data_IF_778526067267
#
_entry.id   IF_778526067267
#
_cell.length_a   1.000
_cell.length_b   1.000
_cell.length_c   1.000
_cell.angle_alpha   90.00
_cell.angle_beta   90.00
_cell.angle_gamma   90.00
#
_symmetry.space_group_name_H-M   'P 1'
#
loop_
_entity.id
_entity.type
_entity.pdbx_description
1 polymer ?
#
# COMPACT_ATOMS: atom_id res chain seq x y z
N UNK A 1 -3.08 27.62 -7.62
CA UNK A 1 -3.41 26.77 -8.71
C UNK A 1 -2.04 25.45 -8.39
N UNK A 2 -3.08 24.38 -7.86
CA UNK A 2 -2.20 23.45 -7.81
C UNK A 2 -1.72 22.66 -9.42
N UNK A 3 -0.69 23.08 -9.70
CA UNK A 3 -0.08 22.02 -11.21
C UNK A 3 0.15 21.25 -10.83
N UNK A 4 -0.72 20.07 -11.39
CA UNK A 4 -0.79 18.71 -11.45
C UNK A 4 0.09 18.33 -12.89
N UNK A 5 1.39 17.50 -12.11
CA UNK A 5 2.22 17.24 -12.94
C UNK A 5 1.84 15.62 -13.36
N UNK A 6 1.78 15.44 -15.00
CA UNK A 6 1.63 14.61 -15.52
C UNK A 6 3.09 13.85 -15.62
N UNK A 7 3.08 12.46 -15.14
CA UNK A 7 4.34 11.75 -15.30
C UNK A 7 4.36 10.26 -15.53
N UNK A 8 5.68 9.81 -16.29
CA UNK A 8 5.63 8.82 -16.41
C UNK A 8 6.24 7.79 -14.71
N UNK A 9 6.37 6.33 -15.29
CA UNK A 9 6.50 5.75 -13.96
C UNK A 9 8.23 6.08 -13.67
N UNK A 10 8.70 6.57 -15.25
CA UNK A 10 9.99 6.26 -14.52
C UNK A 10 10.68 8.12 -14.34
N UNK A 11 9.73 8.84 -14.58
CA UNK A 11 9.55 10.11 -14.51
C UNK A 11 9.37 10.67 -12.85
N UNK A 12 8.72 9.83 -12.34
CA UNK A 12 8.28 9.75 -11.30
C UNK A 12 9.09 9.13 -10.31
N UNK A 13 9.47 8.12 -10.55
CA UNK A 13 10.56 7.48 -9.64
C UNK A 13 11.77 8.05 -9.85
N UNK A 14 12.74 8.92 -10.65
CA UNK A 14 13.35 10.28 -11.05
C UNK A 14 13.23 10.99 -9.79
N UNK A 15 12.16 11.80 -10.02
CA UNK A 15 11.22 12.76 -9.06
C UNK A 15 11.71 12.52 -7.56
N UNK A 16 11.51 11.67 -6.90
CA UNK A 16 11.46 10.95 -5.58
C UNK A 16 12.92 9.94 -4.92
N UNK A 17 13.62 9.98 -5.70
CA UNK A 17 14.54 8.61 -5.41
C UNK A 17 15.45 9.67 -4.71
N UNK A 18 15.70 10.92 -4.90
CA UNK A 18 16.68 11.47 -4.12
C UNK A 18 16.37 12.45 -2.86
N UNK A 19 15.23 12.33 -2.65
CA UNK A 19 14.61 12.38 -1.21
C UNK A 19 15.34 11.96 -0.24
N UNK A 20 15.95 12.37 0.77
CA UNK A 20 16.36 11.87 1.79
C UNK A 20 16.02 12.88 3.25
N UNK A 21 15.09 13.32 3.06
CA UNK A 21 14.91 13.69 4.43
C UNK A 21 13.18 13.40 4.17
N UNK A 22 12.61 13.20 5.74
CA UNK A 22 11.15 13.09 5.82
C UNK A 22 10.41 13.59 5.82
N UNK A 23 9.26 13.56 4.65
CA UNK A 23 8.97 13.99 3.79
C UNK A 23 7.16 13.91 3.66
N UNK A 24 6.32 14.47 4.72
CA UNK A 24 5.04 13.91 4.32
C UNK A 24 4.48 13.98 3.27
N UNK A 25 3.40 13.10 2.89
CA UNK A 25 3.15 12.39 1.04
C UNK A 25 1.17 12.29 1.51
N UNK A 26 0.85 12.39 0.74
CA UNK A 26 -0.75 11.92 0.36
C UNK A 26 -0.57 11.10 -0.57
N UNK A 27 -0.56 10.17 -0.94
CA UNK A 27 -1.07 8.80 -2.49
C UNK A 27 -2.29 8.39 -2.36
N UNK A 28 -2.58 7.98 -3.76
CA UNK A 28 -3.76 7.11 -3.63
C UNK A 28 -3.70 5.88 -4.81
N UNK A 29 -3.84 4.64 -4.54
CA UNK A 29 -3.16 3.62 -5.47
C UNK A 29 -4.28 2.50 -5.36
N UNK A 30 -4.07 1.59 -6.67
CA UNK A 30 -5.14 0.74 -7.31
C UNK A 30 -4.75 -0.50 -6.63
N UNK A 31 -5.25 -1.37 -6.38
CA UNK A 31 -4.74 -2.80 -5.74
C UNK A 31 -6.03 -3.36 -6.60
N UNK A 32 -5.78 -4.60 -6.89
CA UNK A 32 -6.26 -5.31 -7.68
C UNK A 32 -6.86 -6.71 -6.57
N UNK A 33 -7.92 -7.24 -5.78
CA UNK A 33 -8.45 -8.53 -4.98
C UNK A 33 -8.13 -9.23 -5.93
N UNK A 34 -6.78 -9.00 -5.80
CA UNK A 34 -6.35 -11.07 -6.46
C UNK A 34 -6.17 -11.54 -5.40
N UNK A 35 -7.29 -11.72 -3.94
CA UNK A 35 -7.41 -12.91 -3.25
C UNK A 35 -8.38 -13.28 -2.98
N UNK A 36 -9.45 -12.36 -3.86
CA UNK A 36 -10.85 -12.77 -3.77
C UNK A 36 -11.17 -14.46 -4.92
N UNK A 37 -10.89 -15.16 -4.09
CA UNK A 37 -11.75 -16.57 -4.86
C UNK A 37 -13.06 -16.51 -5.06
N UNK A 38 -13.53 -15.75 -5.74
CA UNK A 38 -14.81 -15.79 -6.21
C UNK A 38 -15.13 -17.16 -7.27
N UNK A 39 -16.12 -17.82 -6.86
CA UNK A 39 -16.68 -18.55 -7.59
C UNK A 39 -16.33 -18.49 -8.84
N UNK A 40 -15.57 -19.38 -9.83
CA UNK A 40 -15.44 -18.98 -11.11
C UNK A 40 -13.82 -17.99 -11.67
N UNK A 41 -13.62 -17.61 -10.66
CA UNK A 41 -11.79 -17.19 -10.60
C UNK A 41 -11.55 -15.78 -11.48
N UNK A 42 -12.75 -15.44 -12.00
CA UNK A 42 -11.95 -13.86 -12.13
C UNK A 42 -12.29 -13.35 -11.48
N UNK A 43 -11.16 -12.42 -11.10
CA UNK A 43 -10.98 -11.13 -10.28
C UNK A 43 -11.95 -9.61 -10.84
N UNK A 44 -12.51 -9.67 -9.79
CA UNK A 44 -13.92 -8.67 -10.73
C UNK A 44 -14.45 -7.27 -9.74
N UNK A 45 -13.29 -6.96 -8.46
CA UNK A 45 -13.29 -6.50 -7.41
C UNK A 45 -11.79 -5.50 -7.42
N UNK A 46 -11.72 -4.19 -7.95
CA UNK A 46 -10.71 -3.39 -7.86
C UNK A 46 -11.31 -2.77 -6.36
N UNK A 47 -9.70 -2.15 -5.82
CA UNK A 47 -10.20 -1.39 -5.07
C UNK A 47 -9.16 -0.12 -5.02
N UNK A 48 -9.36 1.29 -4.55
CA UNK A 48 -8.39 2.54 -4.91
C UNK A 48 -8.37 2.95 -3.33
N UNK A 49 -7.13 2.80 -3.08
CA UNK A 49 -6.94 3.24 -2.10
C UNK A 49 -6.09 4.28 -1.10
N UNK A 50 -7.08 5.61 -0.54
CA UNK A 50 -5.95 7.03 -0.74
C UNK A 50 -5.58 6.86 1.02
N UNK A 51 -4.34 7.22 1.43
CA UNK A 51 -4.13 7.23 2.71
C UNK A 51 -2.99 8.58 2.57
N UNK A 52 -2.46 9.28 3.70
CA UNK A 52 -1.60 10.20 4.16
C UNK A 52 -0.49 9.12 4.87
N UNK A 53 1.06 9.38 4.84
CA UNK A 53 1.99 8.73 5.05
C UNK A 53 3.32 9.75 5.02
N UNK A 54 4.54 9.35 5.30
CA UNK A 54 6.13 9.81 4.90
C UNK A 54 6.69 8.89 4.25
N UNK A 55 7.49 10.20 3.21
CA UNK A 55 8.87 9.34 2.51
C UNK A 55 9.87 9.38 4.04
N UNK A 56 10.84 8.51 3.45
CA UNK A 56 12.37 8.32 4.44
C UNK A 56 12.52 8.98 6.09
N UNK A 57 11.28 7.99 6.65
CA UNK A 57 10.84 8.07 8.23
C UNK A 57 11.68 7.15 8.34
N UNK A 58 12.12 7.14 9.78
CA UNK A 58 13.40 6.10 9.76
C UNK A 58 12.28 4.91 10.59
N UNK A 59 12.21 3.87 9.75
CA UNK A 59 11.40 3.01 10.08
C UNK A 59 12.35 1.87 10.58
N UNK A 60 12.47 1.41 11.77
CA UNK A 60 12.78 0.45 12.46
C UNK A 60 11.90 -0.89 12.53
N UNK A 61 13.10 -1.75 12.25
CA UNK A 61 12.28 -3.29 12.44
C UNK A 61 10.92 -3.37 13.32
N UNK A 62 9.97 -4.24 13.25
CA UNK A 62 8.78 -3.75 14.03
C UNK A 62 9.09 -5.62 14.84
N UNK A 63 9.18 -5.25 16.38
CA UNK A 63 8.71 -6.79 17.00
C UNK A 63 7.11 -7.12 17.31
N UNK A 64 6.81 -7.96 16.46
CA UNK A 64 5.27 -8.42 16.46
C UNK A 64 5.47 -9.82 17.67
N UNK A 65 4.67 -9.49 18.98
CA UNK A 65 4.17 -10.38 20.03
C UNK A 65 3.43 -11.68 19.38
N UNK A 66 3.48 -12.61 19.76
CA UNK A 66 2.45 -13.71 19.55
C UNK A 66 1.88 -14.06 20.79
N UNK A 67 0.59 -14.41 20.86
CA UNK A 67 0.03 -15.05 21.69
C UNK A 67 1.01 -15.93 22.57
N UNK A 68 1.20 -15.55 23.65
CA UNK A 68 2.65 -16.24 24.49
C UNK A 68 3.97 -16.01 24.35
N UNK A 69 4.62 -15.96 25.08
CA UNK A 69 6.03 -15.19 24.98
C UNK A 69 7.27 -15.01 23.61
N UNK A 70 6.26 -15.67 22.65
CA UNK A 70 6.94 -15.41 21.11
C UNK A 70 6.84 -14.37 20.41
N UNK A 71 8.02 -14.01 20.38
CA UNK A 71 8.38 -12.74 19.65
C UNK A 71 9.07 -12.89 18.09
N UNK A 72 8.81 -12.44 17.25
CA UNK A 72 9.76 -11.68 16.06
C UNK A 72 10.30 -10.79 15.51
N UNK A 73 10.70 -10.28 14.85
CA UNK A 73 11.05 -9.11 13.95
C UNK A 73 10.27 -8.91 12.44
N UNK A 74 9.84 -8.56 12.29
CA UNK A 74 9.37 -8.26 10.95
C UNK A 74 10.46 -7.94 9.88
N UNK A 75 10.91 -8.38 9.19
CA UNK A 75 11.54 -8.07 8.22
C UNK A 75 10.55 -6.83 6.98
N UNK A 76 10.43 -5.51 6.85
CA UNK A 76 9.77 -5.14 5.95
C UNK A 76 10.18 -5.25 4.66
N UNK A 77 11.84 -5.72 4.45
CA UNK A 77 12.24 -5.28 3.38
C UNK A 77 12.76 -6.92 2.66
N UNK A 78 11.27 -7.98 3.00
CA UNK A 78 11.52 -9.37 2.49
C UNK A 78 11.04 -9.33 1.43
N UNK A 79 12.00 -9.71 0.23
CA UNK A 79 11.22 -9.89 -1.52
C UNK A 79 11.18 -7.96 -2.03
N UNK A 80 12.41 -7.61 -1.50
CA UNK A 80 12.48 -5.89 -2.14
C UNK A 80 13.43 -5.57 -2.34
N UNK A 81 14.33 -4.87 -3.20
CA UNK A 81 15.85 -4.53 -2.99
C UNK A 81 15.35 -2.94 -2.67
N UNK A 82 16.30 -2.73 -2.17
CA UNK A 82 16.54 -0.65 -2.17
C UNK A 82 17.18 -0.27 -4.02
N UNK A 83 16.89 0.48 -4.76
CA UNK A 83 17.17 0.98 -5.60
C UNK A 83 18.38 1.77 -4.98
N UNK A 84 19.39 1.63 -5.80
CA UNK A 84 20.40 2.40 -5.42
C UNK A 84 21.20 3.60 -5.08
N UNK A 85 21.06 3.68 -4.05
CA UNK A 85 21.15 5.33 -3.88
C UNK A 85 19.82 5.77 -3.00
N UNK A 86 18.57 5.38 -3.15
CA UNK A 86 17.62 5.52 -2.59
C UNK A 86 16.60 4.91 -1.39
N UNK A 87 16.21 5.64 -0.82
CA UNK A 87 15.69 5.24 0.48
C UNK A 87 13.79 5.73 0.26
N UNK A 88 13.42 6.05 -0.83
CA UNK A 88 12.21 6.33 -0.95
C UNK A 88 11.57 5.07 -1.83
N UNK A 89 12.47 4.67 -2.83
CA UNK A 89 11.97 3.88 -4.02
C UNK A 89 12.87 2.33 -3.49
N UNK A 90 12.30 1.37 -3.88
CA UNK A 90 12.16 -0.21 -3.90
C UNK A 90 11.94 -1.28 -4.85
N UNK A 91 12.66 -1.86 -5.45
CA UNK A 91 12.43 -2.78 -6.58
C UNK A 91 11.96 -4.15 -5.70
N UNK A 92 10.88 -4.54 -6.33
CA UNK A 92 9.90 -6.06 -6.02
C UNK A 92 11.42 -7.21 -7.10
N UNK A 93 11.60 -8.05 -5.53
CA UNK A 93 12.44 -8.97 -6.69
C UNK A 93 11.66 -10.19 -7.13
N UNK A 94 10.14 -9.90 -7.17
CA UNK A 94 9.13 -10.83 -8.05
C UNK A 94 8.95 -10.16 -9.43
N UNK A 95 8.63 -9.02 -9.67
CA UNK A 95 8.17 -8.64 -10.52
C UNK A 95 8.94 -7.51 -11.51
N UNK A 96 10.66 -7.25 -10.77
CA UNK A 96 11.58 -5.90 -10.90
C UNK A 96 11.00 -4.95 -11.24
N UNK A 97 9.50 -4.86 -10.37
CA UNK A 97 8.89 -3.40 -10.68
C UNK A 97 9.48 -2.25 -9.31
N UNK A 98 9.34 -0.73 -10.27
CA UNK A 98 9.56 0.23 -8.82
C UNK A 98 8.52 0.22 -7.62
N UNK A 99 8.32 0.21 -6.66
CA UNK A 99 7.68 0.57 -5.85
C UNK A 99 8.07 1.82 -4.42
N UNK A 100 6.80 2.20 -4.07
CA UNK A 100 7.33 3.56 -3.35
C UNK A 100 7.60 3.04 -1.99
N UNK A 101 8.29 3.30 -1.37
CA UNK A 101 8.62 2.97 0.15
C UNK A 101 8.29 3.80 1.01
N UNK A 102 6.84 3.65 1.79
CA UNK A 102 6.56 4.97 2.56
C UNK A 102 6.04 4.17 3.92
N UNK A 103 5.63 5.00 5.20
CA UNK A 103 5.17 4.88 6.11
C UNK A 103 3.96 5.48 6.75
N UNK A 104 3.16 4.96 7.01
CA UNK A 104 1.66 5.83 7.52
C UNK A 104 1.62 5.45 9.05
N UNK A 105 1.09 6.46 9.85
CA UNK A 105 0.66 6.37 11.45
C UNK A 105 -0.73 5.16 11.14
N UNK A 106 -1.10 4.73 12.31
CA UNK A 106 -2.29 3.69 12.35
C UNK A 106 -3.16 5.25 12.58
N UNK A 107 -3.20 6.25 12.87
CA UNK A 107 -4.14 6.70 13.09
C UNK A 107 -4.97 7.39 11.42
N UNK A 108 -3.79 7.54 11.03
CA UNK A 108 -3.84 8.16 9.83
C UNK A 108 -5.17 7.33 8.80
N UNK A 109 -6.24 8.15 8.59
CA UNK A 109 -7.52 7.37 7.96
C UNK A 109 -6.88 6.96 6.70
N UNK A 110 -7.60 5.86 6.32
CA UNK A 110 -7.57 5.00 4.81
C UNK A 110 -8.80 4.93 4.06
N UNK A 111 -9.05 6.10 2.89
CA UNK A 111 -9.80 6.34 1.89
C UNK A 111 -10.06 4.76 1.17
N UNK A 112 -11.15 3.88 1.22
CA UNK A 112 -10.73 2.89 0.20
C UNK A 112 -12.04 3.34 -0.60
N UNK A 113 -12.52 3.13 -2.02
CA UNK A 113 -13.33 2.65 -2.63
C UNK A 113 -13.89 1.73 -3.53
N UNK A 114 -14.21 1.31 -3.95
CA UNK A 114 -14.57 -0.20 -4.49
C UNK A 114 -14.94 0.06 -6.03
N UNK A 115 -14.25 -0.79 -6.64
CA UNK A 115 -15.00 -0.77 -8.27
C UNK A 115 -15.12 -2.61 -8.73
N UNK A 116 -16.25 -2.41 -9.39
CA UNK A 116 -16.76 -3.48 -10.03
C UNK A 116 -17.00 -3.14 -12.31
N UNK A 117 -15.93 -4.14 -12.11
CA UNK A 117 -15.84 -4.07 -13.40
C UNK A 117 -16.16 -2.12 -14.24
N UNK A 118 -14.77 -1.52 -13.13
CA UNK A 118 -14.83 -0.14 -14.06
C UNK A 118 -16.12 0.60 -13.18
N UNK A 119 -17.05 0.26 -12.48
CA UNK A 119 -18.11 0.95 -11.94
C UNK A 119 -17.73 1.32 -10.41
N UNK A 120 -17.94 2.32 -9.62
CA UNK A 120 -18.31 2.42 -8.12
C UNK A 120 -19.00 1.76 -7.60
N UNK A 121 -18.54 1.25 -6.37
CA UNK A 121 -19.64 0.28 -5.99
C UNK A 121 -19.63 0.58 -4.13
N UNK A 122 -20.53 0.13 -3.43
CA UNK A 122 -20.53 0.28 -1.99
C UNK A 122 -19.56 -0.84 -1.32
N UNK A 123 -19.48 -1.18 -0.76
CA UNK A 123 -19.06 -2.18 0.38
C UNK A 123 -20.12 -2.98 0.45
N UNK A 124 -20.87 -3.16 0.88
CA UNK A 124 -21.97 -3.36 1.31
C UNK A 124 -22.53 -4.23 -0.15
N UNK A 125 -22.85 -3.28 -1.42
CA UNK A 125 -23.03 -4.21 -2.79
C UNK A 125 -22.21 -5.34 -2.69
N UNK A 126 -20.84 -4.53 -2.57
CA UNK A 126 -19.49 -6.28 -2.83
C UNK A 126 -20.01 -7.06 -2.18
N UNK A 127 -20.28 -6.87 -1.21
CA UNK A 127 -20.84 -8.08 -0.09
C UNK A 127 -21.56 -9.06 -0.26
N UNK A 128 -23.10 -8.30 -0.81
CA UNK A 128 -24.32 -8.76 -1.16
C UNK A 128 -23.99 -9.75 -2.85
N UNK A 129 -22.63 -8.66 -3.94
CA UNK A 129 -22.68 -9.40 -4.44
C UNK A 129 -21.66 -10.55 -4.48
N UNK A 130 -21.31 -11.06 -3.28
CA UNK A 130 -19.93 -12.15 -3.06
C UNK A 130 -18.82 -11.47 -3.83
N UNK A 131 -18.29 -10.63 -4.06
CA UNK A 131 -17.43 -9.99 -4.59
C UNK A 131 -15.78 -10.19 -3.47
N UNK A 132 -16.74 -10.30 -2.47
CA UNK A 132 -15.33 -10.92 -1.86
C UNK A 132 -15.53 -12.29 -1.27
N UNK A 133 -13.91 -13.46 -1.09
CA UNK A 133 -13.96 -14.42 -0.74
C UNK A 133 -14.63 -14.23 0.82
N UNK A 134 -15.26 -15.67 1.19
CA UNK A 134 -16.17 -15.55 2.59
C UNK A 134 -14.96 -15.75 3.61
N UNK A 135 -13.80 -16.48 3.01
CA UNK A 135 -13.06 -17.03 3.84
C UNK A 135 -11.93 -15.19 4.39
N UNK A 136 -11.81 -14.77 3.49
CA UNK A 136 -11.58 -13.04 3.50
C UNK A 136 -11.84 -12.69 5.03
N UNK A 137 -13.27 -12.46 5.40
CA UNK A 137 -13.28 -12.04 6.91
C UNK A 137 -13.42 -13.24 8.19
N UNK A 138 -13.50 -15.05 7.48
CA UNK A 138 -12.56 -15.77 8.74
C UNK A 138 -11.35 -15.48 8.88
N UNK A 139 -10.66 -15.51 7.66
CA UNK A 139 -9.13 -15.21 7.68
C UNK A 139 -8.39 -13.70 8.48
N UNK A 140 -9.24 -13.00 8.74
CA UNK A 140 -8.93 -11.75 9.92
C UNK A 140 -9.53 -12.36 11.21
N UNK A 141 -10.87 -13.01 10.94
CA UNK A 141 -10.50 -12.99 12.34
C UNK A 141 -9.75 -14.30 13.10
N UNK A 142 -9.45 -15.40 12.53
CA UNK A 142 -8.24 -16.41 12.65
C UNK A 142 -7.37 -15.84 12.93
N UNK A 143 -6.34 -14.94 12.26
CA UNK A 143 -4.91 -14.36 11.95
C UNK A 143 -5.06 -13.38 13.58
N UNK A 144 -6.49 -12.79 13.74
CA UNK A 144 -6.81 -12.35 15.57
C UNK A 144 -5.69 -13.28 16.51
N UNK A 145 -6.27 -14.56 16.42
CA UNK A 145 -5.54 -15.47 17.45
C UNK A 145 -4.58 -16.02 17.89
N UNK A 146 -3.25 -15.25 17.12
CA UNK A 146 -1.63 -15.09 17.58
C UNK A 146 -0.96 -13.90 17.63
N UNK A 147 -1.83 -12.45 16.67
CA UNK A 147 -0.68 -11.52 17.16
C UNK A 147 -1.67 -10.49 18.29
N UNK A 148 -0.79 -10.41 19.46
CA UNK A 148 -0.93 -9.79 20.60
C UNK A 148 -1.35 -8.00 20.76
N UNK A 149 0.06 -7.30 20.08
CA UNK A 149 0.22 -6.40 19.74
C UNK A 149 1.26 -5.74 18.86
N UNK A 150 1.40 -4.76 18.16
CA UNK A 150 2.01 -3.90 17.26
C UNK A 150 2.74 -3.04 18.39
N UNK A 151 3.57 -2.84 18.60
CA UNK A 151 4.29 -1.87 19.65
C UNK A 151 4.49 -0.32 18.95
N UNK A 152 4.42 -0.27 17.71
CA UNK A 152 4.58 0.33 17.44
C UNK A 152 3.60 1.25 16.14
N UNK A 153 3.21 2.73 15.77
CA UNK A 153 2.47 3.21 15.57
C UNK A 153 2.24 3.67 14.21
N UNK A 154 3.35 3.24 13.63
CA UNK A 154 4.01 3.10 12.47
C UNK A 154 3.40 1.62 11.74
N UNK A 155 3.12 1.87 9.84
CA UNK A 155 2.70 0.77 9.36
C UNK A 155 3.86 1.18 8.03
N UNK A 156 4.12 -0.19 7.14
CA UNK A 156 4.47 0.17 6.09
C UNK A 156 3.75 0.17 4.92
N UNK A 157 3.67 0.68 3.86
CA UNK A 157 2.96 0.98 2.48
C UNK A 157 4.13 0.74 1.36
N UNK A 158 3.92 -0.46 0.61
CA UNK A 158 4.78 -0.44 -0.48
C UNK A 158 4.00 -0.45 -2.34
N UNK A 159 2.80 0.60 -1.85
CA UNK A 159 2.42 0.49 -3.45
C UNK A 159 3.54 0.09 -4.83
N UNK A 160 2.62 -0.35 -5.78
CA UNK A 160 3.81 0.26 -7.12
C UNK A 160 3.69 1.17 -7.75
N UNK A 161 4.65 1.82 -8.60
CA UNK A 161 4.74 3.10 -9.01
C UNK A 161 3.81 2.82 -10.13
N UNK A 162 3.46 1.87 -10.64
CA UNK A 162 2.45 1.93 -11.57
C UNK A 162 1.10 1.69 -10.95
N UNK A 163 0.83 1.56 -10.13
CA UNK A 163 -0.24 1.23 -9.48
C UNK A 163 -0.83 3.01 -9.06
N UNK A 164 0.49 3.91 -8.55
CA UNK A 164 0.04 5.08 -8.33
C UNK A 164 -1.45 6.01 -9.29
N UNK A 165 -2.53 6.36 -9.13
CA UNK A 165 -3.14 7.08 -9.76
C UNK A 165 -2.70 8.39 -9.40
N UNK A 166 -2.29 8.73 -8.17
CA UNK A 166 -1.86 10.55 -7.81
C UNK A 166 -0.93 9.88 -6.61
N UNK A 167 -0.05 11.20 -6.60
CA UNK A 167 0.88 11.56 -5.35
C UNK A 167 1.07 12.90 -4.85
N UNK A 168 0.80 13.19 -4.06
CA UNK A 168 1.49 14.43 -3.11
C UNK A 168 2.54 14.78 -2.30
N UNK A 169 3.54 15.39 -2.99
CA UNK A 169 4.69 14.99 -2.54
C UNK A 169 5.27 16.82 -2.11
N UNK A 170 4.84 17.19 -0.96
CA UNK A 170 5.33 18.81 -0.75
C UNK A 170 4.85 19.65 -1.52
N UNK A 171 3.34 19.47 -1.67
CA UNK A 171 2.52 20.59 -2.27
C UNK A 171 2.76 20.02 -4.01
N UNK A 172 3.66 19.28 -4.44
CA UNK A 172 3.57 19.36 -6.07
C UNK A 172 2.88 17.63 -5.78
N UNK A 173 1.82 17.83 -6.84
CA UNK A 173 0.94 17.20 -7.30
C UNK A 173 1.44 15.89 -8.09
N UNK A 174 1.53 14.71 -8.69
CA UNK A 174 1.93 13.79 -9.24
C UNK A 174 0.72 12.84 -9.93
N UNK A 175 0.49 13.17 -11.32
CA UNK A 175 -0.42 12.33 -11.62
C UNK A 175 0.48 11.05 -12.35
N UNK A 176 0.18 9.90 -12.37
CA UNK A 176 0.77 8.81 -12.86
C UNK A 176 0.30 8.38 -14.41
N UNK A 177 1.09 8.80 -15.08
CA UNK A 177 0.19 8.46 -16.74
C UNK A 177 0.75 6.93 -16.95
N UNK A 178 -0.66 6.01 -18.04
CA UNK A 178 0.20 5.01 -17.99
C UNK A 178 0.27 4.81 -19.28
#
# INVERSE_FOLDING_TARGET
MNNTKKVSVAEFVDAVKGITRSTRISICYQVDESKSKTKGGKKQLQKQVCLKGWLNHDYQNKVVKLSGDTSFVANPMKGKTPLEGSKTIIISDKTNEPMLYATTLKTDKRDTTYFHNGIEISREDAIQRELFAPSYFKKAETKGRGLVKEEDDFGLVSPYVSRLVWANIEGEQYEIVK
#
